data_IF_483508214305
#
_entry.id   IF_483508214305
#
_cell.length_a   1.000
_cell.length_b   1.000
_cell.length_c   1.000
_cell.angle_alpha   90.00
_cell.angle_beta   90.00
_cell.angle_gamma   90.00
#
_symmetry.space_group_name_H-M   'P 1'
#
loop_
_entity.id
_entity.type
_entity.pdbx_description
1 polymer ?
#
# COMPACT_ATOMS: atom_id res chain seq x y z
N UNK A 1 -52.05 -65.57 -31.02
CA UNK A 1 -51.21 -64.19 -31.31
C UNK A 1 -50.64 -63.63 -30.94
N UNK A 2 -49.19 -63.38 -31.00
CA UNK A 2 -48.30 -62.06 -30.75
C UNK A 2 -47.45 -62.29 -29.71
N UNK A 3 -46.09 -62.85 -29.83
CA UNK A 3 -44.87 -62.86 -29.47
C UNK A 3 -44.51 -62.10 -28.67
N UNK A 4 -43.70 -63.22 -27.92
CA UNK A 4 -42.79 -62.65 -26.37
C UNK A 4 -41.31 -61.86 -27.26
N UNK A 5 -41.16 -60.43 -26.82
CA UNK A 5 -39.27 -60.21 -27.20
C UNK A 5 -38.73 -60.17 -26.22
N UNK A 6 -37.64 -61.09 -26.83
CA UNK A 6 -36.48 -61.78 -26.17
C UNK A 6 -35.23 -60.31 -25.77
N UNK A 7 -34.53 -60.29 -25.20
CA UNK A 7 -33.73 -59.18 -24.75
C UNK A 7 -32.26 -59.15 -26.04
N UNK A 8 -32.14 -57.82 -26.23
CA UNK A 8 -30.46 -57.12 -27.26
C UNK A 8 -29.37 -57.77 -25.98
N UNK A 9 -28.56 -58.69 -26.31
CA UNK A 9 -27.39 -59.01 -25.71
C UNK A 9 -26.68 -57.75 -25.23
N UNK A 10 -26.10 -57.38 -24.62
CA UNK A 10 -24.77 -56.19 -24.67
C UNK A 10 -23.43 -56.50 -24.94
N UNK A 11 -22.82 -55.52 -25.85
CA UNK A 11 -21.54 -55.83 -26.48
C UNK A 11 -20.29 -56.11 -25.13
N UNK A 12 -19.94 -57.06 -25.30
CA UNK A 12 -18.83 -57.74 -24.50
C UNK A 12 -17.56 -56.78 -25.21
N UNK A 13 -17.07 -56.09 -24.20
CA UNK A 13 -15.85 -55.18 -24.49
C UNK A 13 -14.50 -56.05 -24.66
N UNK A 14 -14.28 -56.20 -25.83
CA UNK A 14 -12.99 -56.72 -26.28
C UNK A 14 -11.50 -56.54 -25.70
N UNK A 15 -11.40 -57.33 -24.35
CA UNK A 15 -9.86 -56.61 -24.39
C UNK A 15 -8.76 -56.37 -25.35
N UNK A 16 -8.35 -55.12 -24.90
CA UNK A 16 -7.14 -54.93 -25.56
C UNK A 16 -5.72 -55.64 -25.27
N UNK A 17 -5.48 -55.75 -26.83
CA UNK A 17 -4.69 -56.90 -26.76
C UNK A 17 -3.49 -56.22 -26.86
N UNK A 18 -1.97 -57.33 -26.13
CA UNK A 18 -0.76 -56.82 -25.56
C UNK A 18 -0.23 -55.77 -26.46
N UNK A 19 -0.59 -55.50 -27.64
CA UNK A 19 0.84 -54.91 -29.06
C UNK A 19 0.28 -53.59 -29.11
N UNK A 20 -1.14 -53.35 -28.63
CA UNK A 20 -1.52 -52.27 -28.64
C UNK A 20 -1.39 -51.12 -27.64
N UNK A 21 -1.13 -52.21 -26.41
CA UNK A 21 -0.43 -51.50 -24.84
C UNK A 21 0.87 -50.79 -25.12
N UNK A 22 2.04 -51.82 -26.10
CA UNK A 22 3.13 -51.66 -25.73
C UNK A 22 2.85 -50.56 -27.14
N UNK A 23 2.32 -50.14 -28.29
CA UNK A 23 2.75 -48.97 -28.75
C UNK A 23 2.53 -48.04 -27.76
N UNK A 24 1.54 -47.90 -27.46
CA UNK A 24 0.89 -46.47 -26.83
C UNK A 24 2.35 -46.63 -26.01
N UNK A 25 2.62 -47.37 -24.62
CA UNK A 25 4.01 -47.06 -24.40
C UNK A 25 5.15 -46.46 -24.66
N UNK A 26 5.09 -47.05 -26.30
CA UNK A 26 6.68 -46.00 -27.05
C UNK A 26 6.17 -45.38 -27.17
N UNK A 27 5.06 -44.78 -28.05
CA UNK A 27 4.57 -43.42 -28.44
C UNK A 27 4.57 -42.41 -27.08
N UNK A 28 4.51 -42.63 -25.95
CA UNK A 28 3.97 -41.84 -24.77
C UNK A 28 5.77 -42.19 -23.95
N UNK A 29 7.08 -42.93 -24.11
CA UNK A 29 8.19 -42.70 -23.93
C UNK A 29 9.28 -42.01 -24.98
N UNK A 30 9.07 -41.94 -26.27
CA UNK A 30 9.06 -41.27 -26.97
C UNK A 30 9.14 -39.85 -26.93
N UNK A 31 7.78 -39.21 -26.81
CA UNK A 31 7.18 -38.00 -26.78
C UNK A 31 8.05 -37.50 -25.46
N UNK A 32 7.94 -38.43 -24.40
CA UNK A 32 8.36 -37.98 -23.44
C UNK A 32 10.18 -37.39 -23.41
N UNK A 33 10.89 -38.41 -24.17
CA UNK A 33 12.43 -38.69 -24.54
C UNK A 33 12.21 -36.95 -25.53
N UNK A 34 11.80 -36.88 -26.25
CA UNK A 34 11.18 -35.84 -27.02
C UNK A 34 11.32 -34.36 -26.17
N UNK A 35 10.49 -34.46 -25.12
CA UNK A 35 10.25 -33.29 -24.61
C UNK A 35 11.36 -32.67 -23.44
N UNK A 36 11.44 -34.07 -23.00
CA UNK A 36 13.30 -33.62 -22.13
C UNK A 36 14.33 -34.01 -22.74
N UNK A 37 14.35 -33.95 -24.37
CA UNK A 37 15.28 -33.55 -25.25
C UNK A 37 15.51 -32.08 -25.36
N UNK A 38 14.12 -31.64 -25.58
CA UNK A 38 14.10 -30.47 -25.90
C UNK A 38 14.37 -29.38 -25.18
N UNK A 39 13.92 -29.63 -23.85
CA UNK A 39 14.49 -28.76 -22.29
C UNK A 39 15.86 -28.74 -22.12
N UNK A 40 16.33 -29.80 -22.26
CA UNK A 40 18.14 -30.20 -21.97
C UNK A 40 18.37 -29.04 -23.14
N UNK A 41 18.07 -29.05 -24.51
CA UNK A 41 18.88 -28.05 -25.68
C UNK A 41 18.40 -26.53 -25.08
N UNK A 42 17.43 -26.21 -24.75
CA UNK A 42 16.92 -25.00 -24.35
C UNK A 42 18.00 -24.50 -23.15
N UNK A 43 18.02 -25.30 -22.60
CA UNK A 43 18.85 -25.34 -21.42
C UNK A 43 20.40 -24.81 -21.13
N UNK A 44 20.52 -25.89 -22.53
CA UNK A 44 21.93 -25.24 -22.77
C UNK A 44 22.44 -24.32 -24.20
N UNK A 45 21.38 -24.09 -24.75
CA UNK A 45 21.46 -22.89 -25.63
C UNK A 45 21.38 -21.64 -24.53
N UNK A 46 20.92 -21.62 -23.49
CA UNK A 46 21.14 -20.25 -22.56
C UNK A 46 22.66 -20.16 -21.79
N UNK A 47 23.16 -21.22 -21.61
CA UNK A 47 24.45 -21.31 -21.57
C UNK A 47 25.59 -21.45 -22.06
N UNK A 48 25.52 -21.56 -23.53
CA UNK A 48 26.71 -21.09 -24.55
C UNK A 48 27.19 -19.70 -24.53
N UNK A 49 28.61 -19.99 -23.92
CA UNK A 49 29.50 -18.60 -23.93
C UNK A 49 29.48 -18.06 -25.50
N UNK A 50 28.93 -16.29 -25.04
CA UNK A 50 28.62 -15.83 -26.55
C UNK A 50 30.39 -14.96 -26.89
N UNK A 51 30.63 -15.64 -28.00
CA UNK A 51 31.53 -14.71 -28.26
C UNK A 51 31.49 -13.50 -28.80
N UNK A 52 32.69 -12.99 -28.64
CA UNK A 52 32.80 -11.53 -28.61
C UNK A 52 31.92 -10.81 -29.58
N UNK A 53 31.35 -9.97 -29.03
CA UNK A 53 30.63 -8.87 -29.58
C UNK A 53 31.24 -7.59 -29.69
N UNK A 54 31.15 -7.02 -30.61
CA UNK A 54 32.04 -5.35 -30.01
C UNK A 54 31.21 -4.29 -28.82
N UNK A 55 31.71 -4.50 -28.21
CA UNK A 55 31.72 -3.42 -27.09
C UNK A 55 30.22 -2.45 -27.18
N UNK A 56 29.02 -2.97 -26.69
CA UNK A 56 27.71 -2.16 -26.58
C UNK A 56 28.59 -1.24 -25.12
N UNK A 57 28.37 0.21 -25.14
CA UNK A 57 28.79 0.46 -23.63
C UNK A 57 28.11 0.05 -22.72
N UNK A 58 28.47 -0.42 -21.81
CA UNK A 58 27.74 -0.70 -20.84
C UNK A 58 27.14 0.46 -19.97
N UNK A 59 25.95 0.79 -20.40
CA UNK A 59 25.31 1.31 -19.80
C UNK A 59 25.03 1.27 -18.20
N UNK A 60 25.82 1.67 -17.35
CA UNK A 60 25.64 2.12 -16.21
C UNK A 60 24.23 1.88 -15.40
N UNK A 61 23.79 0.99 -14.78
CA UNK A 61 22.05 1.10 -14.81
C UNK A 61 22.58 2.55 -13.37
N UNK A 62 21.91 3.81 -13.52
CA UNK A 62 21.99 4.67 -12.90
C UNK A 62 21.79 4.52 -11.57
N UNK A 63 22.66 4.61 -10.74
CA UNK A 63 22.53 4.68 -9.32
C UNK A 63 20.95 5.02 -8.95
N UNK A 64 21.00 6.18 -9.27
CA UNK A 64 19.14 6.84 -8.89
C UNK A 64 17.98 5.86 -9.83
N UNK A 65 18.28 5.09 -10.58
CA UNK A 65 16.90 4.43 -11.36
C UNK A 65 16.54 3.17 -10.27
N UNK A 66 18.15 2.79 -9.45
CA UNK A 66 18.09 1.51 -8.74
C UNK A 66 17.32 2.34 -7.42
N UNK A 67 17.72 3.12 -7.38
CA UNK A 67 16.92 3.85 -5.78
C UNK A 67 15.76 4.18 -5.67
N UNK A 68 15.10 4.87 -6.60
CA UNK A 68 13.35 4.66 -6.88
C UNK A 68 12.94 3.86 -7.16
N UNK A 69 13.16 2.49 -7.71
CA UNK A 69 12.61 1.73 -7.97
C UNK A 69 12.78 0.50 -6.21
N UNK A 70 13.62 0.88 -5.64
CA UNK A 70 13.99 0.23 -4.63
C UNK A 70 12.85 0.81 -3.43
N UNK A 71 12.41 2.12 -3.38
CA UNK A 71 11.83 3.28 -2.91
C UNK A 71 10.35 2.46 -3.15
N UNK A 72 10.15 2.21 -4.36
CA UNK A 72 8.72 1.88 -4.98
C UNK A 72 8.18 0.80 -4.29
N UNK A 73 9.39 -0.19 -4.41
CA UNK A 73 8.96 -1.44 -3.84
C UNK A 73 8.95 -1.36 -2.32
N UNK A 74 9.47 -0.70 -1.81
CA UNK A 74 9.43 -0.36 -0.05
C UNK A 74 8.10 -0.01 0.56
N UNK A 75 7.25 1.65 -0.26
CA UNK A 75 6.00 2.25 -0.39
C UNK A 75 5.00 1.41 -0.69
N UNK A 76 5.49 0.27 -1.87
CA UNK A 76 4.38 -0.95 -2.35
C UNK A 76 4.30 -2.10 -1.44
N UNK A 77 4.97 -2.56 -0.97
CA UNK A 77 4.80 -3.56 0.11
C UNK A 77 3.74 -3.39 0.97
N UNK A 78 3.13 -4.52 0.66
CA UNK A 78 1.70 -4.80 1.45
C UNK A 78 1.48 -4.46 2.90
N UNK A 79 0.77 -4.03 3.32
CA UNK A 79 0.55 -4.17 4.85
C UNK A 79 -0.36 -5.00 5.52
N UNK A 80 -0.91 -4.86 6.74
CA UNK A 80 -1.89 -5.99 7.01
C UNK A 80 -3.28 -5.49 6.83
N UNK A 81 -3.60 -6.54 6.08
CA UNK A 81 -5.25 -6.44 5.62
C UNK A 81 -5.94 -6.31 6.98
N UNK A 82 -6.92 -5.29 6.74
CA UNK A 82 -8.19 -5.27 8.37
C UNK A 82 -9.15 -5.62 7.33
N UNK A 83 -10.43 -5.69 8.06
CA UNK A 83 -12.18 -5.20 7.95
C UNK A 83 -12.09 -3.61 7.64
N UNK A 84 -12.73 -2.95 6.79
CA UNK A 84 -13.35 -1.47 6.81
C UNK A 84 -14.55 -1.42 8.23
N UNK A 85 -14.81 -2.46 8.85
CA UNK A 85 -15.47 -2.23 9.99
C UNK A 85 -14.83 -2.36 11.15
N UNK A 86 -13.53 -2.59 11.29
CA UNK A 86 -12.15 -2.28 12.11
C UNK A 86 -12.12 -0.92 12.40
N UNK A 87 -12.21 -0.22 11.59
CA UNK A 87 -12.23 1.25 11.58
C UNK A 87 -13.48 2.37 12.36
N UNK A 88 -14.20 1.49 12.43
CA UNK A 88 -15.08 2.29 13.63
C UNK A 88 -15.69 1.51 15.17
N UNK A 89 -14.99 0.84 15.22
CA UNK A 89 -14.98 0.08 16.82
C UNK A 89 -14.18 -0.92 16.53
N UNK A 90 -13.58 -1.09 18.13
CA UNK A 90 -13.24 -2.33 18.25
C UNK A 90 -12.94 -2.50 20.07
N UNK A 91 -12.11 -3.96 20.55
CA UNK A 91 -12.26 -4.04 22.13
C UNK A 91 -10.67 -3.47 22.50
N UNK A 92 -10.96 -2.57 22.97
CA UNK A 92 -9.55 -2.12 24.09
C UNK A 92 -8.99 -2.96 24.00
N UNK A 93 -7.40 -2.73 23.98
CA UNK A 93 -6.69 -3.76 24.65
C UNK A 93 -6.10 -3.91 25.87
N UNK A 94 -6.10 -5.50 26.52
CA UNK A 94 -6.11 -6.08 27.67
C UNK A 94 -4.38 -5.22 28.59
N UNK A 95 -3.98 -5.01 27.65
CA UNK A 95 -2.09 -4.69 28.04
C UNK A 95 -2.09 -3.51 26.75
N UNK A 96 -0.83 -2.24 27.66
CA UNK A 96 -0.67 -1.47 26.71
C UNK A 96 0.02 -1.51 25.33
N UNK A 97 0.07 -0.95 24.67
CA UNK A 97 0.59 -1.38 23.39
C UNK A 97 1.91 -0.62 23.38
N UNK A 98 2.72 -0.97 21.74
CA UNK A 98 3.97 0.20 21.52
C UNK A 98 3.78 0.91 21.82
N UNK A 99 4.31 2.30 22.10
CA UNK A 99 4.38 4.09 21.88
C UNK A 99 5.37 3.94 20.77
N UNK A 100 5.26 4.97 20.37
CA UNK A 100 5.86 6.42 19.29
C UNK A 100 5.75 7.55 20.25
N UNK A 101 7.67 8.20 20.55
CA UNK A 101 7.47 9.76 20.61
C UNK A 101 7.90 10.58 19.53
N UNK A 102 6.78 11.25 19.25
CA UNK A 102 6.87 12.03 17.99
C UNK A 102 7.41 13.68 18.78
N UNK A 103 8.31 13.80 18.03
CA UNK A 103 9.08 15.48 18.40
C UNK A 103 7.85 16.02 18.23
N UNK A 104 7.79 17.57 19.21
CA UNK A 104 7.23 18.42 18.90
C UNK A 104 7.28 19.58 17.56
N UNK A 105 6.40 20.14 16.50
CA UNK A 105 6.52 21.38 15.80
C UNK A 105 7.34 22.34 16.70
N UNK A 106 8.41 23.16 15.81
CA UNK A 106 9.19 23.75 16.56
C UNK A 106 8.90 25.36 15.42
N UNK A 107 7.98 25.35 14.35
CA UNK A 107 7.70 26.64 13.37
C UNK A 107 6.29 26.70 12.96
N UNK A 108 5.29 27.53 12.33
CA UNK A 108 4.44 26.90 11.40
C UNK A 108 5.16 27.37 9.86
N UNK A 109 5.09 26.33 8.84
CA UNK A 109 5.40 26.34 7.91
C UNK A 109 4.53 26.98 6.52
N UNK A 110 4.58 26.83 5.62
CA UNK A 110 4.08 27.04 4.49
C UNK A 110 2.65 26.42 4.29
N UNK A 111 1.48 27.08 3.85
CA UNK A 111 0.22 26.66 4.16
C UNK A 111 -0.15 26.75 5.47
N UNK A 112 0.49 27.29 6.59
CA UNK A 112 -0.11 26.70 7.86
C UNK A 112 0.20 25.94 8.53
N UNK A 113 0.71 24.70 8.18
CA UNK A 113 0.85 24.01 8.55
C UNK A 113 2.50 23.79 9.55
N UNK A 114 1.39 23.16 10.77
CA UNK A 114 3.15 22.98 11.33
C UNK A 114 4.03 22.28 10.90
N UNK A 115 5.31 22.27 11.32
CA UNK A 115 6.62 22.01 10.82
C UNK A 115 7.87 22.00 11.88
N UNK A 116 8.92 22.22 11.70
CA UNK A 116 10.65 22.56 11.80
C UNK A 116 10.80 20.85 12.63
N UNK A 117 10.35 19.57 12.24
CA UNK A 117 10.76 18.56 12.72
C UNK A 117 12.10 18.17 12.47
N UNK A 118 12.87 17.60 13.20
CA UNK A 118 14.32 17.28 12.77
C UNK A 118 14.57 15.83 11.79
N UNK A 119 15.23 15.92 11.10
CA UNK A 119 15.66 15.06 10.11
C UNK A 119 16.10 13.23 10.87
N UNK A 120 14.84 13.00 11.28
CA UNK A 120 14.53 11.77 11.69
C UNK A 120 12.97 10.95 10.93
N UNK A 121 12.68 9.88 11.35
CA UNK A 121 12.02 9.20 11.03
C UNK A 121 11.02 9.43 12.16
N UNK A 122 10.76 9.56 12.58
CA UNK A 122 9.63 10.23 13.69
C UNK A 122 9.24 11.95 13.60
N UNK A 123 10.61 12.57 12.80
CA UNK A 123 10.24 13.71 11.96
C UNK A 123 9.11 13.93 11.13
N UNK A 124 9.34 12.76 10.20
CA UNK A 124 9.03 12.71 9.08
C UNK A 124 7.28 12.64 9.14
N UNK A 125 7.49 11.54 10.12
CA UNK A 125 5.86 11.16 10.39
C UNK A 125 4.97 12.10 11.35
N UNK A 126 5.96 13.27 12.20
CA UNK A 126 5.89 14.16 12.99
C UNK A 126 4.86 15.18 11.53
N UNK A 127 5.58 15.74 10.29
CA UNK A 127 4.93 16.48 9.81
C UNK A 127 4.44 15.92 8.49
N UNK A 128 4.00 14.69 8.56
CA UNK A 128 2.82 13.74 7.60
C UNK A 128 1.56 13.93 8.68
N UNK A 129 1.64 14.05 10.17
CA UNK A 129 0.73 14.16 10.82
C UNK A 129 0.21 15.45 11.17
N UNK A 130 0.96 16.55 10.80
CA UNK A 130 0.61 17.81 10.88
C UNK A 130 0.20 18.61 9.16
N UNK A 131 0.73 17.70 8.20
CA UNK A 131 -0.09 17.80 6.86
C UNK A 131 -1.59 17.10 6.91
N UNK A 132 -2.12 15.92 7.31
CA UNK A 132 -2.80 15.05 7.28
C UNK A 132 -4.42 16.14 8.58
N UNK A 133 -3.99 16.58 9.53
CA UNK A 133 -4.47 17.40 10.24
C UNK A 133 -5.01 18.51 9.60
N UNK A 134 -4.30 19.13 8.71
CA UNK A 134 -4.40 20.60 7.92
C UNK A 134 -5.40 20.33 6.89
N UNK A 135 -5.49 19.14 6.51
CA UNK A 135 -6.31 18.62 5.24
C UNK A 135 -7.48 18.52 5.43
N UNK A 136 -7.57 17.43 6.32
CA UNK A 136 -8.77 16.77 6.82
C UNK A 136 -9.62 17.79 8.35
N UNK A 137 -8.94 18.27 8.76
CA UNK A 137 -9.62 19.12 9.59
C UNK A 137 -10.74 20.43 8.57
N UNK A 138 -10.13 20.79 7.82
CA UNK A 138 -10.48 21.56 6.87
C UNK A 138 -11.80 20.99 5.40
N UNK A 139 -11.46 19.93 5.35
CA UNK A 139 -12.44 18.88 4.45
C UNK A 139 -12.95 20.22 3.25
N UNK A 140 -11.78 20.74 2.51
CA UNK A 140 -11.65 21.54 1.39
C UNK A 140 -11.00 21.02 0.48
N UNK A 141 -11.41 21.29 -1.02
CA UNK A 141 -10.91 21.00 -2.30
C UNK A 141 -9.97 21.96 -2.30
N UNK A 142 -9.74 23.43 -2.15
CA UNK A 142 -8.82 24.06 -2.80
C UNK A 142 -7.83 24.26 -1.63
N UNK A 143 -8.48 24.00 -0.26
CA UNK A 143 -7.61 24.10 0.94
C UNK A 143 -6.16 22.95 0.65
N UNK A 144 -6.48 21.36 0.22
CA UNK A 144 -5.96 20.54 0.00
C UNK A 144 -4.67 20.60 -1.49
N UNK A 145 -5.74 21.32 -1.74
CA UNK A 145 -4.63 22.02 -2.98
C UNK A 145 -3.28 22.57 -2.74
N UNK A 146 -3.98 23.92 -1.85
CA UNK A 146 -2.57 24.59 -1.60
C UNK A 146 -1.61 23.77 -0.91
N UNK A 147 -1.99 22.95 0.01
CA UNK A 147 -0.82 22.23 1.13
C UNK A 147 -0.40 21.66 0.20
N UNK A 148 -0.85 20.63 -0.86
CA UNK A 148 -0.30 19.54 -1.74
C UNK A 148 0.38 20.57 -2.29
N UNK A 149 0.16 21.35 -3.19
CA UNK A 149 1.93 22.23 -3.45
C UNK A 149 2.58 22.93 -2.59
N UNK A 150 1.92 23.22 -1.75
CA UNK A 150 3.38 23.32 -0.50
C UNK A 150 4.58 22.49 0.34
N UNK A 151 3.48 21.18 0.07
CA UNK A 151 4.24 20.04 0.97
C UNK A 151 4.37 19.01 0.00
N UNK A 152 4.69 19.58 -1.58
CA UNK A 152 4.94 18.08 -2.30
C UNK A 152 6.49 18.42 -2.98
N UNK A 153 7.58 17.57 -2.90
CA UNK A 153 8.75 17.77 -3.85
C UNK A 153 8.21 17.85 -5.10
N UNK A 154 9.16 18.18 -6.24
CA UNK A 154 9.08 18.39 -7.82
C UNK A 154 9.15 16.30 -7.99
N UNK A 155 7.86 16.30 -9.17
CA UNK A 155 8.02 14.67 -9.26
C UNK A 155 6.91 13.87 -8.05
N UNK A 156 6.68 14.54 -6.97
CA UNK A 156 5.83 13.89 -6.50
C UNK A 156 3.86 13.56 -6.90
N UNK A 157 3.25 12.80 -6.86
CA UNK A 157 1.94 12.81 -7.44
C UNK A 157 1.51 14.06 -7.73
N UNK A 158 0.66 14.27 -8.58
CA UNK A 158 -0.08 15.35 -9.15
C UNK A 158 -1.35 15.61 -7.97
N UNK A 159 -1.55 16.47 -7.81
CA UNK A 159 -2.86 16.66 -6.68
C UNK A 159 -4.14 15.60 -6.95
N UNK A 160 -4.54 15.63 -7.90
CA UNK A 160 -5.25 15.00 -8.76
C UNK A 160 -5.75 13.39 -8.19
N UNK A 161 -4.16 13.02 -8.18
CA UNK A 161 -4.28 11.49 -7.89
C UNK A 161 -3.31 11.31 -6.33
N UNK A 162 -3.42 12.03 -5.34
CA UNK A 162 -3.32 12.16 -3.60
C UNK A 162 -3.95 11.81 -3.44
N UNK A 163 -3.72 10.84 -2.61
CA UNK A 163 -4.92 10.15 -1.92
C UNK A 163 -5.76 11.32 -1.19
N UNK A 164 -4.81 12.22 -0.20
CA UNK A 164 -5.95 12.86 0.90
C UNK A 164 -6.95 13.43 -0.21
N UNK A 165 -6.45 14.17 -0.94
CA UNK A 165 -7.52 14.76 -1.69
C UNK A 165 -8.59 13.93 -2.61
N UNK A 166 -8.40 12.51 -2.30
CA UNK A 166 -9.52 11.63 -3.39
C UNK A 166 -10.36 11.73 -1.75
N UNK A 167 -9.80 11.27 -0.44
CA UNK A 167 -10.40 11.44 0.44
C UNK A 167 -11.36 12.84 1.07
N UNK A 168 -10.55 13.84 0.73
CA UNK A 168 -11.56 15.17 1.25
C UNK A 168 -12.89 15.18 0.08
N UNK A 169 -12.71 15.01 -1.44
CA UNK A 169 -13.81 14.86 -1.83
C UNK A 169 -15.17 13.77 -1.65
N UNK A 170 -14.36 12.75 -1.42
CA UNK A 170 -15.43 11.72 -1.10
C UNK A 170 -15.99 11.41 0.23
N UNK A 171 -15.34 12.73 1.30
CA UNK A 171 -16.29 12.74 2.61
C UNK A 171 -17.23 14.27 2.01
N UNK A 172 -17.04 14.83 1.37
CA UNK A 172 -17.71 15.77 0.87
C UNK A 172 -18.69 15.36 -0.17
N UNK A 173 -18.60 14.55 -1.10
CA UNK A 173 -19.30 13.88 -1.89
C UNK A 173 -20.34 13.25 -0.96
N UNK A 174 -20.28 12.21 -0.34
CA UNK A 174 -21.09 11.24 0.74
C UNK A 174 -21.78 12.30 1.56
N UNK A 175 -21.29 13.67 1.92
CA UNK A 175 -22.22 14.53 2.95
C UNK A 175 -22.80 15.53 2.46
N UNK A 176 -23.22 15.10 0.31
CA UNK A 176 -23.56 16.35 -0.23
C UNK A 176 -23.38 17.77 -0.22
N UNK A 177 -21.83 17.87 -0.17
CA UNK A 177 -21.45 19.30 0.27
C UNK A 177 -20.95 19.77 -1.01
N UNK A 178 -20.67 21.29 -1.10
CA UNK A 178 -19.67 21.71 -1.78
C UNK A 178 -18.27 21.49 -1.74
N UNK A 179 -17.44 21.95 -2.72
CA UNK A 179 -16.12 22.01 -2.93
C UNK A 179 -15.36 22.04 -1.41
N UNK A 180 -16.43 22.70 -0.04
CA UNK A 180 -15.65 22.60 0.94
C UNK A 180 -17.29 22.13 2.25
N UNK A 181 -16.26 22.03 3.61
CA UNK A 181 -17.33 21.39 4.18
C UNK A 181 -18.61 22.79 4.57
N UNK A 182 -19.70 22.16 4.65
CA UNK A 182 -20.46 23.45 5.39
C UNK A 182 -20.65 24.43 6.81
N UNK A 183 -21.01 25.13 6.96
CA UNK A 183 -20.16 25.99 8.39
C UNK A 183 -20.93 25.78 9.23
N UNK A 184 -21.96 25.02 9.79
CA UNK A 184 -22.67 23.71 10.60
C UNK A 184 -21.48 22.47 10.59
N UNK A 185 -20.52 22.28 9.68
CA UNK A 185 -20.15 20.58 9.80
C UNK A 185 -18.61 21.19 10.81
N UNK A 186 -18.56 20.11 11.86
CA UNK A 186 -17.04 20.43 11.99
C UNK A 186 -16.72 18.42 12.12
N UNK A 187 -15.02 18.80 11.56
CA UNK A 187 -14.62 17.86 11.35
C UNK A 187 -13.03 18.10 12.45
N UNK A 188 -12.77 17.05 13.30
CA UNK A 188 -11.72 17.24 14.31
C UNK A 188 -10.95 16.11 14.29
N UNK A 189 -9.38 16.13 13.94
CA UNK A 189 -8.92 14.97 14.14
C UNK A 189 -7.79 15.21 14.70
N UNK A 190 -7.26 13.91 15.66
CA UNK A 190 -6.52 13.79 16.49
C UNK A 190 -5.63 13.00 16.34
N UNK A 191 -4.53 12.88 15.70
CA UNK A 191 -2.91 11.59 15.20
C UNK A 191 -3.25 10.97 17.14
N UNK A 192 -3.48 9.76 16.93
CA UNK A 192 -3.36 8.94 18.23
C UNK A 192 -2.38 7.67 17.99
N UNK A 193 -1.39 7.13 17.15
CA UNK A 193 -0.70 6.48 16.81
C UNK A 193 -0.40 6.61 15.78
N UNK A 194 1.24 5.79 15.63
CA UNK A 194 2.02 6.16 14.15
C UNK A 194 2.98 5.15 13.71
N UNK A 195 3.18 4.75 12.67
CA UNK A 195 4.50 3.94 12.56
C UNK A 195 5.40 3.96 11.33
N UNK A 196 6.83 3.61 11.51
CA UNK A 196 7.67 3.97 10.21
C UNK A 196 7.75 2.63 9.61
N UNK A 197 6.58 2.60 8.11
CA UNK A 197 6.81 1.50 7.79
C UNK A 197 8.10 1.26 7.17
N UNK A 198 8.84 1.94 6.50
CA UNK A 198 9.67 1.87 5.72
C UNK A 198 10.93 3.27 5.85
N UNK A 199 12.38 2.62 5.55
CA UNK A 199 12.93 3.74 5.15
C UNK A 199 13.97 3.74 4.35
N UNK A 200 14.99 4.45 3.66
CA UNK A 200 15.58 4.71 3.01
C UNK A 200 16.94 5.29 2.89
N UNK A 201 17.92 5.26 3.87
CA UNK A 201 18.81 6.55 4.34
C UNK A 201 18.26 7.05 5.26
N UNK A 202 19.16 8.27 5.57
CA UNK A 202 18.05 9.14 6.58
C UNK A 202 17.26 10.34 6.46
N UNK A 203 17.16 10.37 4.72
CA UNK A 203 16.30 11.39 3.86
C UNK A 203 15.16 10.90 3.54
N UNK A 204 15.09 9.91 3.57
CA UNK A 204 13.76 8.84 2.69
C UNK A 204 12.86 8.09 3.73
N UNK A 205 11.28 8.74 4.30
CA UNK A 205 10.86 7.14 5.06
C UNK A 205 9.41 7.53 4.51
N UNK A 206 8.33 5.89 4.65
CA UNK A 206 7.30 5.98 4.18
C UNK A 206 6.88 6.07 5.31
N UNK A 207 6.09 7.05 6.13
CA UNK A 207 5.55 7.81 7.12
C UNK A 207 4.12 7.27 7.53
N UNK A 208 3.43 6.43 8.51
CA UNK A 208 2.18 6.22 8.48
C UNK A 208 1.36 7.26 10.10
N UNK A 209 0.33 7.30 9.70
CA UNK A 209 -0.24 8.00 10.62
C UNK A 209 -1.85 7.48 10.99
N UNK A 210 -2.13 6.98 12.49
CA UNK A 210 -3.44 6.52 12.79
C UNK A 210 -4.21 7.48 13.27
N UNK A 211 -4.83 8.63 13.02
CA UNK A 211 -5.79 9.96 12.96
C UNK A 211 -6.96 9.16 13.52
N UNK A 212 -7.88 9.54 14.98
CA UNK A 212 -9.04 9.45 15.81
C UNK A 212 -9.64 10.97 15.00
N UNK A 213 -10.75 10.57 13.54
CA UNK A 213 -11.28 11.49 12.67
C UNK A 213 -12.72 11.61 13.35
N UNK A 214 -12.86 12.64 14.13
CA UNK A 214 -14.51 12.59 13.99
C UNK A 214 -15.61 13.51 13.56
N UNK A 215 -16.28 13.76 12.76
CA UNK A 215 -17.04 14.26 12.26
C UNK A 215 -18.39 14.47 12.87
N UNK A 216 -19.40 16.06 12.63
CA UNK A 216 -20.68 16.22 13.09
C UNK A 216 -20.95 16.85 12.28
N UNK A 217 -22.16 16.70 11.59
CA UNK A 217 -23.15 17.47 10.76
C UNK A 217 -24.35 17.22 11.11
N UNK A 218 -24.68 16.33 11.14
CA UNK A 218 -26.45 16.22 11.81
C UNK A 218 -26.12 14.78 12.94
N UNK A 219 -25.50 14.46 13.00
CA UNK A 219 -25.07 13.27 13.95
C UNK A 219 -23.85 12.95 14.01
N UNK A 220 -22.98 12.59 14.83
CA UNK A 220 -21.58 12.28 15.01
C UNK A 220 -21.26 11.50 14.43
N UNK A 221 -19.67 10.86 13.59
CA UNK A 221 -19.37 10.04 13.29
C UNK A 221 -18.14 10.32 13.36
N UNK A 222 -17.07 9.05 14.11
CA UNK A 222 -15.94 8.61 14.61
C UNK A 222 -15.60 7.29 14.04
N UNK A 223 -14.16 7.87 13.44
CA UNK A 223 -13.00 6.44 12.98
C UNK A 223 -11.90 6.58 13.48
N UNK A 224 -11.31 5.47 13.45
CA UNK A 224 -9.68 5.72 13.06
C UNK A 224 -9.51 5.05 11.35
N UNK A 225 -8.68 6.28 11.08
CA UNK A 225 -8.20 6.72 9.83
C UNK A 225 -6.44 6.62 9.81
N UNK A 226 -6.75 5.57 8.97
CA UNK A 226 -4.67 5.46 8.82
C UNK A 226 -4.43 5.92 7.28
N UNK A 227 -3.42 6.26 7.57
CA UNK A 227 -3.08 7.19 6.33
C UNK A 227 -1.38 6.95 6.01
N UNK A 228 -0.39 6.65 5.03
CA UNK A 228 0.64 6.60 4.50
C UNK A 228 1.26 7.65 3.72
N UNK A 229 2.21 7.46 3.92
CA UNK A 229 2.81 8.82 2.42
C UNK A 229 4.76 8.51 2.62
N UNK A 230 5.03 8.80 1.52
CA UNK A 230 6.76 9.05 1.51
C UNK A 230 6.88 10.21 1.66
N UNK A 231 7.53 10.18 2.65
CA UNK A 231 8.40 11.62 2.90
C UNK A 231 9.78 11.81 2.46
N UNK A 232 10.36 12.69 2.78
CA UNK A 232 11.65 13.09 2.24
C UNK A 232 12.27 14.53 2.14
N UNK A 233 13.65 14.10 3.12
CA UNK A 233 13.83 15.49 3.34
C UNK A 233 14.44 16.18 2.16
N UNK A 234 14.33 17.54 2.34
CA UNK A 234 15.01 18.71 1.35
C UNK A 234 16.26 19.46 1.73
N UNK A 235 16.86 18.70 2.88
CA UNK A 235 17.48 19.84 3.06
C UNK A 235 17.06 20.84 4.87
N UNK A 236 16.04 20.84 4.62
CA UNK A 236 15.59 21.51 5.61
C UNK A 236 14.10 21.19 6.45
N UNK A 237 12.93 20.58 5.74
CA UNK A 237 12.17 20.30 5.96
C UNK A 237 11.65 19.07 5.32
N UNK A 238 10.53 18.03 6.05
CA UNK A 238 10.38 16.96 5.64
C UNK A 238 9.29 17.55 4.76
N UNK A 239 9.06 16.66 2.91
CA UNK A 239 8.07 16.71 2.03
C UNK A 239 7.60 15.61 1.37
N UNK A 240 6.36 15.81 0.54
CA UNK A 240 5.94 14.47 -0.23
C UNK A 240 6.85 14.50 -1.27
N UNK A 241 7.67 13.10 -1.16
CA UNK A 241 8.26 12.28 -1.98
C UNK A 241 7.24 12.24 -3.36
N UNK A 242 8.87 12.26 -4.20
CA UNK A 242 8.70 11.63 -5.71
C UNK A 242 8.01 9.83 -5.41
N UNK A 243 7.75 9.58 -6.37
CA UNK A 243 6.94 8.38 -6.74
C UNK A 243 5.64 8.09 -6.31
N UNK A 244 4.77 6.56 -6.69
CA UNK A 244 3.54 6.20 -6.30
C UNK A 244 3.21 5.95 -5.32
N UNK A 245 1.91 6.60 -4.67
CA UNK A 245 1.84 6.16 -3.74
C UNK A 245 1.99 5.14 -2.78
N UNK A 246 2.13 4.75 -1.22
CA UNK A 246 2.34 3.71 -0.50
C UNK A 246 1.07 3.15 -1.20
N UNK A 247 1.48 1.66 0.02
CA UNK A 247 0.08 0.57 -0.11
C UNK A 247 -0.74 1.00 1.19
N UNK A 248 -2.13 1.17 1.01
CA UNK A 248 -2.93 1.33 1.77
C UNK A 248 -3.00 0.68 3.50
N UNK A 249 -3.11 1.61 3.94
CA UNK A 249 -2.74 1.66 5.64
C UNK A 249 -3.84 1.19 5.84
N UNK A 250 -3.41 0.46 7.38
CA UNK A 250 -4.64 -0.59 7.74
C UNK A 250 -5.48 0.61 8.77
N UNK A 251 -7.05 0.72 8.97
CA UNK A 251 -7.41 1.77 9.11
C UNK A 251 -8.35 0.97 10.38
N UNK A 252 -7.40 0.91 11.84
CA UNK A 252 -7.94 0.25 13.28
C UNK A 252 -8.72 1.04 13.70
N UNK A 253 -9.66 0.77 14.99
CA UNK A 253 -9.72 1.67 15.86
C UNK A 253 -8.69 1.62 16.66
N UNK A 254 -8.18 2.95 17.31
CA UNK A 254 -6.97 3.33 18.42
C UNK A 254 -7.08 2.46 19.13
N UNK A 255 -5.71 2.02 19.79
CA UNK A 255 -6.14 1.24 21.40
C UNK A 255 -6.20 -0.09 21.20
N UNK A 256 -6.59 -0.79 20.41
CA UNK A 256 -7.34 -2.37 20.31
C UNK A 256 -5.93 -2.92 20.05
N UNK A 257 -6.21 -4.64 20.35
CA UNK A 257 -5.14 -5.55 20.12
C UNK A 257 -4.85 -5.75 18.25
N UNK A 258 -6.30 -5.45 17.92
CA UNK A 258 -5.34 -5.41 16.23
C UNK A 258 -5.08 -4.20 15.53
N UNK A 259 -5.08 -3.17 16.78
CA UNK A 259 -4.13 -1.99 15.83
C UNK A 259 -2.75 -2.10 16.27
N UNK A 260 -2.71 -2.86 16.92
CA UNK A 260 -1.25 -3.15 17.36
C UNK A 260 -0.49 -4.40 16.81
N UNK A 261 -1.65 -5.15 16.54
CA UNK A 261 -1.04 -6.48 15.67
C UNK A 261 -0.92 -5.75 14.22
N UNK A 262 -1.75 -4.65 13.83
CA UNK A 262 -1.08 -3.80 12.51
C UNK A 262 0.33 -3.10 12.47
N UNK A 263 0.43 -2.71 13.68
CA UNK A 263 2.04 -2.52 13.67
C UNK A 263 1.88 -1.20 14.08
N UNK A 264 0.58 -0.59 14.52
CA UNK A 264 0.11 0.83 15.19
C UNK A 264 0.96 0.95 16.67
N UNK A 265 1.30 2.24 16.92
CA UNK A 265 2.46 2.87 17.94
C UNK A 265 2.06 3.82 18.41
N UNK A 266 1.26 3.63 19.61
CA UNK A 266 0.31 4.77 20.28
C UNK A 266 1.20 5.88 20.59
N UNK A 267 0.56 7.28 20.19
CA UNK A 267 1.54 8.39 20.19
C UNK A 267 1.91 8.56 21.29
N UNK A 268 2.67 9.28 22.61
CA UNK A 268 2.66 9.11 23.76
C UNK A 268 2.17 10.96 23.63
N UNK A 269 1.46 11.11 24.80
CA UNK A 269 0.98 12.97 24.98
C UNK A 269 2.39 13.53 24.88
N UNK A 270 2.08 14.95 23.96
CA UNK A 270 3.35 16.22 24.00
C UNK A 270 3.85 16.04 25.67
N UNK A 271 5.12 15.79 25.84
CA UNK A 271 6.03 16.51 27.02
C UNK A 271 5.43 18.02 26.86
N UNK A 272 5.16 18.67 27.90
CA UNK A 272 5.20 19.90 27.98
C UNK A 272 6.89 20.33 28.39
#
# INVERSE_FOLDING_TARGET
MRRPRHPRPEPEAQPWGQGRLLVLFALALATTIALVGGLVFTVRATIAPTADSPRTPHTAARPDEDEEARRDALAAAAMVPVNPDDAWRGTPAATPGPVMQLPGSTVIGPARVASGFPRTPEGAVGQLAEIEVAVLTEMSVGRAGEIHAAWSMPGAPPVERWPLMSHVRSFLSASRMGSVKDPGTTVSVSPVAAQVKATDGPDWVVACVLSDVRAVIDVEARMGFGYCERMQWDGTHWLIAPGEPPALAPSTWPGTDLAYAAGWRTLAPASR
#
